data_IF_526973321137
#
_entry.id   IF_526973321137
#
_cell.length_a   1.000
_cell.length_b   1.000
_cell.length_c   1.000
_cell.angle_alpha   90.00
_cell.angle_beta   90.00
_cell.angle_gamma   90.00
#
_symmetry.space_group_name_H-M   'P 1'
#
loop_
_entity.id
_entity.type
_entity.pdbx_description
1 polymer ?
#
# COMPACT_ATOMS: atom_id res chain seq x y z
N UNK A 1 -12.29 11.23 6.71
CA UNK A 1 -12.82 9.79 7.10
C UNK A 1 -11.16 9.15 7.82
N UNK A 2 -11.23 8.15 8.86
CA UNK A 2 -10.00 7.39 8.53
C UNK A 2 -9.78 6.30 7.67
N UNK A 3 -8.44 5.93 7.34
CA UNK A 3 -7.95 5.11 6.41
C UNK A 3 -7.81 3.99 7.49
N UNK A 4 -8.43 2.75 7.65
CA UNK A 4 -8.56 1.56 8.72
C UNK A 4 -7.63 0.22 7.67
N UNK A 5 -6.76 -0.05 8.58
CA UNK A 5 -5.72 -1.54 7.75
C UNK A 5 -6.03 -2.62 9.25
N UNK A 6 -6.07 -3.32 8.80
CA UNK A 6 -6.28 -4.91 9.49
C UNK A 6 -5.18 -5.49 9.39
N UNK A 7 -4.55 -6.02 10.57
CA UNK A 7 -3.18 -6.63 10.11
C UNK A 7 -3.39 -8.02 11.40
N UNK A 8 -2.71 -9.15 10.69
CA UNK A 8 -3.23 -10.18 11.70
C UNK A 8 -1.20 -11.21 10.73
N UNK A 9 -1.71 -12.13 12.35
CA UNK A 9 -0.61 -13.40 12.18
C UNK A 9 -1.10 -14.94 11.40
N UNK A 10 -0.98 -14.78 10.17
CA UNK A 10 -1.08 -16.21 9.60
C UNK A 10 -0.56 -17.71 10.15
N UNK A 11 0.40 -17.35 10.76
CA UNK A 11 0.68 -18.64 11.87
C UNK A 11 0.12 -18.87 12.35
N UNK A 12 -0.78 -17.85 12.88
CA UNK A 12 -1.27 -17.95 14.57
C UNK A 12 -2.66 -18.56 14.35
N UNK A 13 -3.83 -17.59 14.13
CA UNK A 13 -5.19 -17.89 13.87
C UNK A 13 -5.95 -18.44 12.47
N UNK A 14 -5.74 -18.20 11.14
CA UNK A 14 -5.68 -18.82 10.16
C UNK A 14 -4.49 -18.56 9.27
N UNK A 15 -4.53 -19.59 7.93
CA UNK A 15 -3.63 -19.32 6.86
C UNK A 15 -3.62 -17.96 5.85
N UNK A 16 -2.34 -17.68 5.39
CA UNK A 16 -2.58 -16.87 4.44
C UNK A 16 -3.62 -16.89 3.40
N UNK A 17 -4.28 -16.28 3.26
CA UNK A 17 -5.53 -16.23 2.20
C UNK A 17 -5.36 -16.03 0.80
N UNK A 18 -5.72 -17.05 -0.10
CA UNK A 18 -5.70 -17.79 -1.43
C UNK A 18 -6.16 -16.69 -2.48
N UNK A 19 -7.43 -15.89 -1.80
CA UNK A 19 -8.11 -14.95 -2.74
C UNK A 19 -8.27 -13.54 -1.86
N UNK A 20 -9.07 -12.32 -3.02
CA UNK A 20 -9.32 -11.19 -1.79
C UNK A 20 -10.74 -11.64 -1.00
N UNK A 21 -11.51 -12.45 -1.57
CA UNK A 21 -12.32 -12.70 -0.89
C UNK A 21 -12.49 -13.66 0.27
N UNK A 22 -11.29 -14.54 0.05
CA UNK A 22 -10.99 -15.21 1.30
C UNK A 22 -10.00 -14.19 2.49
N UNK A 23 -9.89 -13.27 1.99
CA UNK A 23 -8.79 -12.64 2.85
C UNK A 23 -10.06 -11.76 3.85
N UNK A 24 -11.15 -11.27 2.83
CA UNK A 24 -12.06 -10.63 3.51
C UNK A 24 -13.08 -11.39 5.10
N UNK A 25 -13.58 -12.55 4.18
CA UNK A 25 -13.60 -13.36 4.73
C UNK A 25 -12.83 -13.88 6.63
N UNK A 26 -11.91 -14.19 6.12
CA UNK A 26 -10.49 -14.38 7.40
C UNK A 26 -10.26 -13.46 7.82
N UNK A 27 -10.72 -12.18 7.71
CA UNK A 27 -10.82 -10.44 8.59
C UNK A 27 -11.93 -10.56 9.20
N UNK A 28 -12.91 -11.21 8.45
CA UNK A 28 -13.86 -10.46 9.66
C UNK A 28 -14.28 -11.35 10.48
N UNK A 29 -13.81 -12.62 10.44
CA UNK A 29 -13.57 -13.89 11.33
C UNK A 29 -12.91 -13.65 12.22
N UNK A 30 -11.36 -13.23 12.27
CA UNK A 30 -10.71 -13.40 13.16
C UNK A 30 -10.72 -12.09 13.84
N UNK A 31 -11.49 -10.84 13.53
CA UNK A 31 -12.06 -9.71 14.43
C UNK A 31 -13.10 -10.15 15.47
N UNK A 32 -13.66 -10.86 15.51
CA UNK A 32 -14.33 -11.39 16.72
C UNK A 32 -13.76 -12.43 17.87
N UNK A 33 -12.30 -12.69 17.76
CA UNK A 33 -11.62 -13.55 18.15
C UNK A 33 -11.09 -12.66 19.31
N UNK A 34 -10.57 -12.66 20.16
CA UNK A 34 -10.01 -12.62 21.68
C UNK A 34 -8.60 -13.18 21.44
N UNK A 35 -7.45 -12.34 21.56
CA UNK A 35 -6.52 -13.11 21.51
C UNK A 35 -5.33 -12.57 23.18
N UNK A 36 -4.43 -13.54 23.20
CA UNK A 36 -3.00 -13.25 24.09
C UNK A 36 -2.31 -12.22 23.50
N UNK A 37 -1.48 -11.52 24.12
CA UNK A 37 -0.08 -10.83 23.53
C UNK A 37 0.09 -11.52 22.69
N UNK A 38 0.37 -10.90 21.01
CA UNK A 38 1.39 -11.60 19.94
C UNK A 38 2.75 -10.86 20.22
N UNK A 39 3.89 -11.51 20.31
CA UNK A 39 4.99 -11.01 20.09
C UNK A 39 5.38 -10.45 19.09
N UNK A 40 4.92 -10.97 18.07
CA UNK A 40 5.04 -10.48 16.36
C UNK A 40 4.56 -9.34 15.83
N UNK A 41 3.27 -9.00 16.80
CA UNK A 41 2.62 -7.49 16.39
C UNK A 41 3.60 -6.91 17.26
N UNK A 42 4.18 -6.92 18.33
CA UNK A 42 4.31 -5.83 19.40
C UNK A 42 6.07 -5.28 18.30
N UNK A 43 6.74 -6.70 17.71
CA UNK A 43 7.95 -6.35 17.00
C UNK A 43 7.76 -6.23 15.76
N UNK A 44 6.45 -6.14 15.29
CA UNK A 44 6.18 -4.98 13.82
C UNK A 44 5.86 -3.53 14.40
N UNK A 45 5.13 -3.68 15.65
CA UNK A 45 5.18 -1.68 15.97
C UNK A 45 5.83 -1.34 16.23
N UNK A 46 7.23 -1.92 16.86
CA UNK A 46 9.02 -1.33 17.17
C UNK A 46 9.44 -1.13 15.66
N UNK A 47 9.06 -1.64 14.92
CA UNK A 47 9.67 -1.68 13.71
C UNK A 47 9.54 -0.54 12.88
N UNK A 48 7.79 -0.29 12.91
CA UNK A 48 7.35 0.65 12.76
C UNK A 48 7.87 1.98 13.26
N UNK A 49 8.06 2.52 14.07
CA UNK A 49 8.69 3.69 14.91
C UNK A 49 10.31 3.28 14.16
N UNK A 50 10.92 2.23 14.03
CA UNK A 50 12.19 2.70 13.63
C UNK A 50 11.90 2.78 12.20
N UNK A 51 11.21 2.55 11.22
CA UNK A 51 10.86 3.22 9.62
C UNK A 51 10.85 4.60 9.64
N UNK A 52 10.01 5.41 10.92
CA UNK A 52 9.44 6.28 11.21
C UNK A 52 10.82 7.49 11.34
N UNK A 53 11.78 6.73 12.37
CA UNK A 53 13.08 7.42 12.68
C UNK A 53 14.22 7.39 12.12
N UNK A 54 14.27 6.78 10.94
CA UNK A 54 15.09 6.46 9.71
C UNK A 54 14.92 7.44 9.08
N UNK A 55 13.87 8.16 8.71
CA UNK A 55 13.48 9.03 7.77
C UNK A 55 14.12 10.71 8.15
N UNK A 56 14.49 11.30 7.22
CA UNK A 56 14.83 12.30 7.31
C UNK A 56 13.82 13.96 8.18
N UNK A 57 14.62 14.52 8.63
CA UNK A 57 13.37 14.97 9.81
C UNK A 57 13.21 16.02 8.96
N UNK A 58 12.77 16.80 7.79
CA UNK A 58 12.39 17.15 6.97
C UNK A 58 11.18 16.34 6.57
N UNK A 59 11.17 15.37 6.48
CA UNK A 59 9.60 13.98 6.30
C UNK A 59 9.14 13.75 7.50
N UNK A 60 9.64 13.62 8.73
CA UNK A 60 8.92 13.32 9.53
C UNK A 60 7.56 14.16 9.93
N UNK A 61 7.48 15.14 9.66
CA UNK A 61 6.26 16.07 9.97
C UNK A 61 6.16 16.91 11.57
N UNK A 62 5.49 18.06 11.67
CA UNK A 62 5.82 19.11 13.47
C UNK A 62 5.26 18.10 14.43
N UNK A 63 4.43 16.35 14.17
CA UNK A 63 3.44 16.37 14.60
C UNK A 63 4.13 14.87 15.65
N UNK A 64 5.25 14.79 15.40
CA UNK A 64 5.67 13.32 15.83
C UNK A 64 5.11 11.96 15.45
N UNK A 65 5.53 11.17 15.59
CA UNK A 65 4.95 9.42 16.19
C UNK A 65 3.27 9.64 15.64
N UNK A 66 2.45 10.05 16.98
CA UNK A 66 0.47 10.49 16.39
C UNK A 66 0.78 11.01 15.82
N UNK A 67 1.15 11.93 15.31
CA UNK A 67 0.53 13.07 14.39
C UNK A 67 0.71 11.70 12.89
N UNK A 68 1.78 11.32 12.67
CA UNK A 68 2.44 9.96 11.57
C UNK A 68 1.68 9.00 11.67
N UNK A 69 1.47 8.14 12.80
CA UNK A 69 0.44 6.77 12.96
C UNK A 69 -0.32 7.33 13.71
N UNK A 70 -1.35 8.06 13.85
CA UNK A 70 -2.47 8.12 14.81
C UNK A 70 -2.08 7.70 16.28
N UNK A 71 -1.18 7.09 16.57
CA UNK A 71 -0.80 6.73 17.67
C UNK A 71 0.18 6.05 17.87
N UNK A 72 1.29 5.93 18.90
CA UNK A 72 2.19 4.98 18.74
C UNK A 72 2.16 3.61 19.00
N UNK A 73 3.12 3.09 17.61
CA UNK A 73 2.50 2.07 17.42
C UNK A 73 3.45 0.95 18.60
N UNK A 74 4.19 1.30 19.30
CA UNK A 74 4.53 0.15 20.24
C UNK A 74 3.58 0.01 21.44
N UNK A 75 2.74 0.96 21.47
CA UNK A 75 1.28 0.78 22.86
C UNK A 75 1.00 0.22 22.00
N UNK A 76 -0.21 0.95 21.11
CA UNK A 76 -1.05 0.33 20.41
C UNK A 76 -0.75 -1.25 19.68
N UNK A 77 0.05 -1.83 19.51
CA UNK A 77 0.37 -3.34 19.73
C UNK A 77 0.58 -4.35 20.71
N UNK A 78 1.45 -3.20 21.73
CA UNK A 78 1.49 -4.10 23.32
C UNK A 78 -0.02 -3.95 23.73
N UNK A 79 -0.62 -3.43 23.75
CA UNK A 79 -1.84 -3.26 23.67
C UNK A 79 -3.33 -4.29 23.34
N UNK A 80 -3.10 -4.73 22.41
CA UNK A 80 -3.80 -5.45 21.41
C UNK A 80 -4.20 -6.71 22.22
N UNK A 81 -5.58 -6.80 21.83
CA UNK A 81 -5.98 -8.28 22.67
C UNK A 81 -7.05 -9.19 21.72
N UNK A 82 -6.64 -8.82 20.36
CA UNK A 82 -7.78 -9.55 19.69
C UNK A 82 -6.74 -10.01 18.71
N UNK A 83 -7.46 -11.09 17.55
CA UNK A 83 -6.49 -12.02 16.78
C UNK A 83 -5.82 -10.87 15.37
N UNK A 84 -6.70 -9.87 15.32
CA UNK A 84 -6.40 -8.73 14.59
C UNK A 84 -6.17 -7.44 15.31
N UNK A 85 -4.44 -6.69 14.66
CA UNK A 85 -4.46 -5.64 15.07
C UNK A 85 -5.38 -5.05 13.94
N UNK A 86 -5.97 -3.69 14.75
CA UNK A 86 -6.12 -2.05 13.56
C UNK A 86 -5.53 -0.79 14.02
N UNK A 87 -4.97 -0.77 13.23
CA UNK A 87 -4.48 0.47 12.46
C UNK A 87 -5.26 1.59 12.05
N UNK A 88 -5.50 2.75 12.38
CA UNK A 88 -5.98 3.77 11.77
C UNK A 88 -5.34 4.84 11.54
N UNK A 89 -5.18 5.06 10.12
CA UNK A 89 -4.40 5.95 9.61
C UNK A 89 -5.05 7.42 9.42
N UNK A 90 -4.25 8.91 9.69
CA UNK A 90 -5.25 9.85 8.92
C UNK A 90 -5.50 9.81 7.82
N UNK A 91 -6.60 10.42 7.74
CA UNK A 91 -7.00 10.71 6.47
C UNK A 91 -6.39 11.18 5.12
N UNK A 92 -5.05 11.67 5.92
CA UNK A 92 -4.13 12.22 4.51
C UNK A 92 -2.59 11.68 4.74
N UNK A 93 -3.57 10.03 4.82
CA UNK A 93 -1.85 8.81 5.32
C UNK A 93 -1.53 8.89 3.51
N UNK A 94 -0.10 9.01 3.46
CA UNK A 94 0.35 8.81 2.04
C UNK A 94 0.53 7.18 1.79
N UNK A 95 0.91 6.79 0.74
CA UNK A 95 1.14 5.71 0.03
C UNK A 95 2.34 5.39 0.74
N UNK A 96 3.44 6.27 0.86
CA UNK A 96 4.78 6.41 1.70
C UNK A 96 4.47 5.31 3.25
N UNK A 97 3.60 5.97 3.86
CA UNK A 97 3.04 5.37 4.74
C UNK A 97 2.68 3.74 4.61
N UNK A 98 1.85 3.69 4.06
CA UNK A 98 1.07 2.50 3.54
C UNK A 98 2.53 1.75 3.11
N UNK A 99 3.10 1.81 2.29
CA UNK A 99 4.16 1.26 2.10
C UNK A 99 5.05 0.83 2.86
N UNK A 100 5.80 1.64 4.12
CA UNK A 100 6.60 1.35 5.19
C UNK A 100 5.54 0.12 5.82
N UNK A 101 4.65 0.39 6.24
CA UNK A 101 3.34 -0.83 7.20
C UNK A 101 3.39 -2.06 6.20
N UNK A 102 3.12 -1.90 5.15
CA UNK A 102 3.24 -3.47 3.96
C UNK A 102 4.97 -4.03 4.36
N UNK A 103 5.73 -2.91 4.25
CA UNK A 103 6.88 -3.49 4.01
C UNK A 103 7.53 -4.35 5.58
N UNK A 104 7.11 -3.73 6.47
CA UNK A 104 7.05 -4.04 7.66
C UNK A 104 6.67 -5.37 7.88
N UNK A 105 5.26 -5.19 7.69
CA UNK A 105 4.27 -6.43 7.81
C UNK A 105 5.12 -7.47 7.28
N UNK A 106 5.44 -7.45 5.89
CA UNK A 106 6.29 -8.57 5.30
C UNK A 106 7.56 -8.86 6.18
N UNK A 107 8.08 -8.32 6.37
CA UNK A 107 9.59 -8.53 7.35
C UNK A 107 9.03 -9.70 8.51
N UNK A 108 7.67 -9.42 9.03
CA UNK A 108 7.40 -10.28 10.47
C UNK A 108 6.22 -11.43 9.97
N UNK A 109 6.00 -11.34 8.19
CA UNK A 109 5.62 -12.27 8.01
C UNK A 109 3.83 -12.10 8.43
N UNK A 110 3.23 -11.05 8.66
CA UNK A 110 2.21 -10.51 8.68
C UNK A 110 1.36 -10.36 7.55
N UNK A 111 0.09 -10.27 7.49
CA UNK A 111 -1.04 -10.01 6.14
C UNK A 111 -1.33 -8.41 6.58
N UNK A 112 -1.47 -7.66 5.67
CA UNK A 112 -1.92 -6.72 5.68
C UNK A 112 -3.47 -6.76 4.48
N UNK A 113 -4.71 -6.28 6.10
CA UNK A 113 -5.67 -5.96 4.56
C UNK A 113 -6.09 -4.42 4.80
N UNK A 114 -6.30 -3.73 3.70
CA UNK A 114 -6.42 -2.59 3.63
C UNK A 114 -8.53 -2.69 3.62
N UNK A 115 -9.11 -2.08 4.23
CA UNK A 115 -10.57 -1.94 4.09
C UNK A 115 -11.27 -1.00 3.01
N UNK A 116 -10.27 0.06 2.86
CA UNK A 116 -10.81 1.61 2.22
C UNK A 116 -10.36 0.50 0.66
N UNK A 117 -9.58 0.52 0.29
CA UNK A 117 -9.62 0.02 -1.11
C UNK A 117 -9.41 -1.88 -1.37
N UNK A 118 -9.88 -2.53 -0.63
CA UNK A 118 -9.82 -3.92 -0.97
C UNK A 118 -9.08 -4.99 -0.84
N UNK A 119 -8.10 -3.90 -0.43
CA UNK A 119 -6.52 -4.82 -0.65
C UNK A 119 -5.86 -5.49 0.20
N UNK A 120 -5.35 -6.97 -0.14
CA UNK A 120 -4.83 -7.84 0.94
C UNK A 120 -3.16 -7.74 0.50
N UNK A 121 -2.31 -7.27 1.38
CA UNK A 121 -0.62 -7.74 1.48
C UNK A 121 -0.63 -8.87 2.00
N UNK A 122 0.13 -10.13 1.22
CA UNK A 122 0.98 -10.92 1.56
C UNK A 122 1.68 -11.00 2.31
N UNK A 123 2.73 -11.53 3.40
CA UNK A 123 4.23 -11.79 3.56
C UNK A 123 5.29 -11.96 2.38
N UNK A 124 4.39 -12.83 1.40
CA UNK A 124 5.69 -13.39 0.23
C UNK A 124 5.56 -12.52 -1.06
N UNK A 125 4.98 -11.12 -0.78
CA UNK A 125 4.61 -10.52 -1.70
C UNK A 125 3.18 -10.58 -2.91
N UNK A 126 2.82 -11.24 -2.29
CA UNK A 126 1.22 -11.52 -3.50
C UNK A 126 0.59 -10.13 -3.02
N UNK A 127 -0.07 -9.82 -3.67
CA UNK A 127 -1.13 -8.78 -3.53
C UNK A 127 -2.44 -9.48 -4.37
N UNK A 128 -3.42 -9.33 -3.49
CA UNK A 128 -5.10 -9.18 -4.02
C UNK A 128 -5.66 -8.21 -3.68
N UNK A 129 -7.07 -7.52 -4.52
CA UNK A 129 -6.89 -8.24 -5.87
C UNK A 129 -5.48 -8.19 -7.30
N UNK A 130 -5.03 -9.45 -7.77
CA UNK A 130 -4.34 -9.29 -8.67
C UNK A 130 -4.18 -7.80 -9.45
N UNK A 131 -5.28 -7.55 -10.31
CA UNK A 131 -5.55 -6.47 -10.79
C UNK A 131 -4.85 -5.18 -10.27
N UNK A 132 -5.07 -4.91 -9.14
CA UNK A 132 -4.89 -4.02 -7.94
C UNK A 132 -2.76 -3.98 -8.14
N UNK A 133 -2.11 -5.26 -8.31
CA UNK A 133 -0.93 -5.26 -7.90
C UNK A 133 -0.19 -4.32 -8.60
N UNK A 134 -0.45 -4.11 -10.53
CA UNK A 134 0.31 -3.21 -10.82
C UNK A 134 0.30 -1.49 -10.38
N UNK A 135 -1.25 -1.43 -10.11
CA UNK A 135 -1.49 -0.31 -9.64
C UNK A 135 -0.38 0.01 -8.27
N UNK A 136 -0.28 -0.82 -7.58
CA UNK A 136 0.69 -0.56 -6.57
C UNK A 136 1.99 -0.33 -6.59
N UNK A 137 2.76 -1.28 -7.36
CA UNK A 137 3.78 -1.00 -8.11
C UNK A 137 4.36 0.01 -8.71
N UNK A 138 3.43 0.67 -9.08
CA UNK A 138 3.33 1.96 -10.08
C UNK A 138 3.57 2.76 -9.13
N UNK A 139 2.91 2.86 -7.83
CA UNK A 139 3.11 3.82 -7.20
C UNK A 139 4.07 3.66 -6.34
N UNK A 140 4.37 2.64 -5.74
CA UNK A 140 5.83 2.57 -5.28
C UNK A 140 7.36 3.06 -6.17
N UNK A 141 6.99 2.88 -7.43
CA UNK A 141 7.75 3.35 -8.64
C UNK A 141 7.89 4.85 -7.94
N UNK A 142 7.54 5.64 -8.21
CA UNK A 142 6.72 6.96 -8.28
C UNK A 142 7.24 7.57 -7.10
N UNK A 143 7.05 6.88 -6.02
CA UNK A 143 7.80 7.47 -4.79
C UNK A 143 9.03 7.25 -4.58
N UNK A 144 9.67 5.95 -5.42
CA UNK A 144 10.49 6.15 -5.06
C UNK A 144 11.90 6.85 -5.95
N UNK A 145 11.00 6.87 -7.45
CA UNK A 145 11.84 7.64 -8.25
C UNK A 145 12.00 9.50 -7.78
N UNK A 146 11.37 9.62 -6.50
CA UNK A 146 10.82 11.41 -5.44
C UNK A 146 10.34 12.34 -6.52
N UNK A 147 10.26 13.43 -6.30
CA UNK A 147 9.30 14.42 -6.70
C UNK A 147 9.89 14.42 -7.79
N UNK A 148 8.65 14.76 -8.92
CA UNK A 148 9.53 14.89 -10.66
C UNK A 148 9.94 16.15 -10.75
N UNK A 149 11.23 16.19 -11.09
CA UNK A 149 12.06 17.54 -11.62
C UNK A 149 10.79 18.27 -12.59
N UNK A 150 9.74 19.43 -11.98
CA UNK A 150 8.64 20.28 -12.88
C UNK A 150 9.51 20.68 -14.34
N UNK A 151 10.51 20.77 -14.41
CA UNK A 151 11.26 21.00 -15.49
C UNK A 151 11.87 19.93 -16.68
N UNK A 152 11.47 18.56 -16.42
CA UNK A 152 11.85 17.37 -17.02
C UNK A 152 10.72 17.37 -17.63
N UNK A 153 9.94 18.27 -18.71
CA UNK A 153 9.07 18.24 -19.66
C UNK A 153 8.84 16.66 -20.09
N UNK A 154 7.84 15.96 -19.60
CA UNK A 154 7.54 14.28 -20.35
C UNK A 154 7.67 14.91 -21.93
N UNK A 155 7.98 13.83 -22.66
CA UNK A 155 7.57 14.09 -24.49
C UNK A 155 5.90 14.05 -24.34
N UNK A 156 6.00 15.12 -24.67
CA UNK A 156 4.06 15.16 -24.59
C UNK A 156 3.38 14.17 -25.02
N UNK A 157 2.08 13.72 -24.51
CA UNK A 157 1.80 12.73 -24.86
C UNK A 157 0.74 12.99 -26.97
N UNK A 158 0.88 14.67 -26.43
CA UNK A 158 -0.11 15.03 -27.88
C UNK A 158 1.11 14.93 -29.36
N UNK A 159 2.17 14.54 -28.93
CA UNK A 159 3.29 14.84 -29.77
C UNK A 159 3.25 13.23 -30.65
N UNK A 160 2.80 12.09 -29.77
CA UNK A 160 2.64 10.99 -29.96
C UNK A 160 1.10 10.88 -30.49
N UNK A 161 0.18 11.46 -30.31
CA UNK A 161 -1.12 11.33 -30.70
C UNK A 161 -1.45 11.98 -31.76
N UNK A 162 -0.28 13.16 -32.43
CA UNK A 162 -0.23 13.81 -33.65
C UNK A 162 0.97 13.20 -34.67
N UNK A 163 1.72 12.19 -34.26
CA UNK A 163 2.37 11.49 -35.17
C UNK A 163 1.57 10.38 -35.39
N UNK A 164 0.85 9.64 -34.67
CA UNK A 164 -0.09 8.77 -34.98
C UNK A 164 -1.40 9.00 -35.92
N UNK A 165 -1.59 10.43 -35.57
CA UNK A 165 -2.72 11.21 -36.61
C UNK A 165 -2.27 11.64 -38.20
N UNK A 166 -0.73 11.96 -37.84
CA UNK A 166 -0.66 12.60 -39.76
C UNK A 166 0.14 10.78 -40.36
N UNK A 167 0.58 9.87 -39.33
CA UNK A 167 0.84 8.22 -40.59
C UNK A 167 -0.56 8.07 -40.67
N UNK A 168 -1.74 8.25 -40.16
CA UNK A 168 -2.80 7.86 -40.73
C UNK A 168 -4.08 8.27 -41.93
N UNK A 169 -2.95 9.52 -41.79
CA UNK A 169 -3.72 10.68 -43.21
C UNK A 169 -3.33 10.38 -43.99
N UNK A 170 -1.43 10.24 -44.32
CA UNK A 170 -0.76 9.67 -45.27
C UNK A 170 -1.31 8.49 -46.06
N UNK A 171 -1.35 7.32 -45.01
CA UNK A 171 -2.29 6.27 -45.62
C UNK A 171 -3.26 6.09 -46.17
N UNK A 172 -3.83 7.07 -45.63
CA UNK A 172 -5.56 7.14 -46.43
C UNK A 172 -5.61 7.86 -47.42
N UNK A 173 -4.61 8.69 -47.99
CA UNK A 173 -4.25 9.66 -48.91
C UNK A 173 -3.67 9.25 -49.64
N UNK A 174 -2.71 7.95 -49.74
CA UNK A 174 -1.51 6.94 -51.16
C UNK A 174 -3.16 6.19 -51.48
N UNK A 175 -4.42 5.47 -50.92
CA UNK A 175 -5.26 4.79 -51.47
C UNK A 175 -6.02 5.40 -52.85
N UNK A 176 -5.97 6.71 -53.18
CA UNK A 176 -7.06 7.41 -54.10
C UNK A 176 -6.75 7.56 -55.30
N UNK A 177 -5.88 7.33 -55.57
CA UNK A 177 -5.20 7.54 -56.81
C UNK A 177 -4.31 6.33 -57.92
N UNK A 178 -5.58 5.49 -57.98
CA UNK A 178 -5.43 4.42 -59.01
C UNK A 178 -6.84 4.19 -59.56
N UNK A 179 -7.63 5.21 -60.40
CA UNK A 179 -8.37 5.00 -61.65
C UNK A 179 -7.79 5.38 -62.72
#
# INVERSE_FOLDING_TARGET
MSHELRIWDPMRHAPAPASADEALDTMERLTAISDTLNPTLEKFGASLVQCYEAEPSDTQGHGGLDAFWGSDPRESTAACRTAVYQLSLPSEASTKQMSFIVEAAAGHGLVVFDDENGMCFLPDGTIFPEDMREMWESTLADLKAGPRDPNKVKPDSRTLLQKIGSELIDAIGRGNNHQ
#
